data_IF_890253170006
#
_entry.id   IF_890253170006
#
_cell.length_a   1.000
_cell.length_b   1.000
_cell.length_c   1.000
_cell.angle_alpha   90.00
_cell.angle_beta   90.00
_cell.angle_gamma   90.00
#
_symmetry.space_group_name_H-M   'P 1'
#
loop_
_entity.id
_entity.type
_entity.pdbx_description
1 polymer ?
#
# COMPACT_ATOMS: atom_id res chain seq x y z
N UNK A 1 -5.16 -26.98 3.02
CA UNK A 1 -4.98 -26.74 1.57
C UNK A 1 -4.68 -25.59 1.84
N UNK A 2 -3.42 -24.79 1.82
CA UNK A 2 -2.75 -23.67 2.36
C UNK A 2 -3.27 -22.71 1.44
N UNK A 3 -4.28 -22.01 1.35
CA UNK A 3 -4.92 -20.54 0.73
C UNK A 3 -3.97 -19.75 1.13
N UNK A 4 -2.83 -20.09 0.31
CA UNK A 4 -1.99 -18.63 0.66
C UNK A 4 -2.36 -17.59 0.17
N UNK A 5 -3.01 -16.46 0.53
CA UNK A 5 -3.55 -15.45 -0.15
C UNK A 5 -2.12 -14.68 -0.21
N UNK A 6 -1.57 -14.50 -1.58
CA UNK A 6 -0.84 -14.01 -1.94
C UNK A 6 -0.60 -12.62 -2.56
N UNK A 7 -1.92 -11.86 -2.94
CA UNK A 7 -2.69 -10.16 -3.37
C UNK A 7 -3.45 -9.84 -2.52
N UNK A 8 -3.43 -8.80 -2.24
CA UNK A 8 -4.17 -7.86 -1.59
C UNK A 8 -4.85 -6.83 -2.57
N UNK A 9 -5.94 -6.51 -2.69
CA UNK A 9 -6.25 -5.30 -3.39
C UNK A 9 -6.65 -4.09 -2.57
N UNK A 10 -6.37 -2.95 -2.69
CA UNK A 10 -6.42 -1.84 -1.69
C UNK A 10 -7.54 -0.92 -2.81
N UNK A 11 -8.83 -0.24 -2.76
CA UNK A 11 -9.84 0.63 -3.48
C UNK A 11 -9.22 1.83 -2.37
N UNK A 12 -9.02 2.97 -3.48
CA UNK A 12 -8.78 4.13 -2.57
C UNK A 12 -7.62 4.22 -2.09
N UNK A 13 -6.36 5.53 -2.67
CA UNK A 13 -5.73 5.55 -2.08
C UNK A 13 -5.17 7.15 -1.23
N UNK A 14 -6.20 7.39 -0.83
CA UNK A 14 -6.13 8.11 0.61
C UNK A 14 -5.58 7.61 1.60
N UNK A 15 -5.59 8.60 2.80
CA UNK A 15 -4.95 8.74 3.92
C UNK A 15 -5.17 7.13 4.29
N UNK A 16 -6.61 6.30 4.85
CA UNK A 16 -6.81 4.82 5.24
C UNK A 16 -6.35 4.19 4.23
N UNK A 17 -6.76 4.16 3.08
CA UNK A 17 -6.21 3.38 2.19
C UNK A 17 -4.38 2.96 2.16
N UNK A 18 -3.59 4.46 2.23
CA UNK A 18 -2.32 4.03 1.85
C UNK A 18 -1.73 3.54 2.80
N UNK A 19 -2.01 3.73 4.13
CA UNK A 19 -1.94 2.81 5.48
C UNK A 19 -2.42 1.56 5.10
N UNK A 20 -3.71 1.16 4.87
CA UNK A 20 -3.92 -0.37 5.02
C UNK A 20 -2.51 -1.42 4.00
N UNK A 21 -2.34 -0.45 2.64
CA UNK A 21 -2.11 -0.72 1.83
C UNK A 21 0.43 -1.15 2.35
N UNK A 22 0.18 -0.01 3.05
CA UNK A 22 1.89 -0.14 3.50
C UNK A 22 1.65 -1.37 4.69
N UNK A 23 0.65 -1.26 5.79
CA UNK A 23 1.13 -2.69 6.97
C UNK A 23 0.43 -3.78 5.91
N UNK A 24 -0.36 -3.88 4.90
CA UNK A 24 -0.10 -5.36 4.05
C UNK A 24 0.83 -5.36 3.27
N UNK A 25 1.92 -4.37 2.82
CA UNK A 25 2.73 -4.79 2.29
C UNK A 25 4.07 -5.58 3.00
N UNK A 26 4.14 -4.42 4.13
CA UNK A 26 4.94 -5.04 5.42
C UNK A 26 5.01 -6.37 6.02
N UNK A 27 3.50 -7.05 5.97
CA UNK A 27 3.48 -8.41 6.02
C UNK A 27 3.55 -9.16 4.96
N UNK A 28 4.01 -8.79 4.22
CA UNK A 28 4.88 -9.82 3.20
C UNK A 28 3.81 -10.12 1.81
N UNK A 29 2.43 -9.66 2.03
CA UNK A 29 1.36 -9.22 0.90
C UNK A 29 2.03 -8.77 -0.36
N UNK A 30 1.70 -8.99 -1.61
CA UNK A 30 1.87 -8.24 -2.50
C UNK A 30 -0.08 -7.34 -2.80
N UNK A 31 0.79 -6.26 -2.92
CA UNK A 31 -0.21 -4.88 -2.90
C UNK A 31 -0.66 -4.29 -4.64
N UNK A 32 -2.23 -4.26 -4.65
CA UNK A 32 -2.65 -3.60 -5.54
C UNK A 32 -3.00 -2.59 -5.07
N UNK A 33 -2.71 -1.13 -5.58
CA UNK A 33 -3.44 -0.21 -4.48
C UNK A 33 -3.96 0.73 -6.18
N UNK A 34 -5.69 1.31 -5.93
CA UNK A 34 -6.21 1.53 -7.18
C UNK A 34 -6.85 2.67 -6.63
N UNK A 35 -7.08 3.68 -7.58
CA UNK A 35 -7.79 4.91 -7.24
C UNK A 35 -8.40 4.99 -8.88
N UNK A 36 -9.65 6.61 -8.48
CA UNK A 36 -10.00 7.01 -9.35
C UNK A 36 -9.23 6.93 -10.91
N UNK A 37 -8.02 7.70 -10.65
CA UNK A 37 -7.06 7.71 -11.90
C UNK A 37 -5.77 7.35 -11.05
N UNK A 38 -4.71 7.04 -12.12
CA UNK A 38 -3.40 6.65 -12.03
C UNK A 38 -2.75 7.75 -10.89
N UNK A 39 -2.64 8.75 -11.10
CA UNK A 39 -2.06 9.98 -10.68
C UNK A 39 -2.61 10.20 -9.21
N UNK A 40 -3.38 9.64 -8.40
CA UNK A 40 -3.99 9.57 -7.34
C UNK A 40 -3.40 8.16 -7.06
N UNK A 41 -3.63 6.87 -7.22
CA UNK A 41 -2.78 5.72 -6.86
C UNK A 41 -1.04 6.00 -6.64
N UNK A 42 -0.48 6.62 -7.28
CA UNK A 42 0.97 6.90 -7.52
C UNK A 42 0.92 8.18 -6.47
N UNK A 43 0.30 8.78 -5.85
CA UNK A 43 0.29 10.01 -5.06
C UNK A 43 0.51 9.18 -3.89
N UNK A 44 -0.89 8.44 -3.61
CA UNK A 44 -0.58 7.39 -2.49
C UNK A 44 0.70 6.02 -2.15
N UNK A 45 0.83 6.02 -3.48
CA UNK A 45 2.31 5.24 -3.35
C UNK A 45 3.94 5.91 -2.83
N UNK A 46 3.68 7.05 -3.37
CA UNK A 46 4.66 7.89 -2.89
C UNK A 46 4.45 7.80 -1.30
N UNK A 47 3.39 8.60 -1.32
CA UNK A 47 3.19 8.67 0.51
C UNK A 47 4.01 7.67 1.26
N UNK A 48 3.30 6.43 0.89
CA UNK A 48 3.93 4.92 2.03
C UNK A 48 5.35 5.01 1.47
N UNK A 49 6.10 5.28 0.46
CA UNK A 49 7.41 5.29 0.65
C UNK A 49 8.06 6.45 1.26
N UNK A 50 7.83 7.19 1.46
CA UNK A 50 8.10 8.45 2.18
C UNK A 50 8.15 8.13 4.11
N UNK A 51 6.87 7.74 3.78
CA UNK A 51 6.54 7.16 5.03
C UNK A 51 7.38 6.30 5.55
N UNK A 52 7.68 4.91 5.05
CA UNK A 52 8.89 3.99 5.32
C UNK A 52 10.28 4.27 5.36
N UNK A 53 10.60 5.46 4.71
CA UNK A 53 12.11 6.17 4.61
C UNK A 53 11.98 6.39 5.60
N UNK A 54 11.39 7.73 6.45
CA UNK A 54 11.33 8.20 7.70
C UNK A 54 11.71 6.87 8.75
N UNK A 55 10.42 5.93 8.58
CA UNK A 55 10.64 5.01 9.64
C UNK A 55 11.65 4.30 9.68
N UNK A 56 12.81 3.84 8.60
CA UNK A 56 13.85 3.17 8.91
C UNK A 56 15.40 4.09 9.51
N UNK A 57 15.21 5.43 9.25
CA UNK A 57 15.87 6.68 9.60
C UNK A 57 16.34 6.91 10.90
N UNK A 58 15.14 6.46 11.79
CA UNK A 58 15.34 6.32 13.29
C UNK A 58 15.94 5.39 13.46
#
# INVERSE_FOLDING_TARGET
MEMAMKTVGVIGAGQMGAGIAQVSAQAGYRVLLSDMDVARAEKGKAGIAKQLARAVEK
#
